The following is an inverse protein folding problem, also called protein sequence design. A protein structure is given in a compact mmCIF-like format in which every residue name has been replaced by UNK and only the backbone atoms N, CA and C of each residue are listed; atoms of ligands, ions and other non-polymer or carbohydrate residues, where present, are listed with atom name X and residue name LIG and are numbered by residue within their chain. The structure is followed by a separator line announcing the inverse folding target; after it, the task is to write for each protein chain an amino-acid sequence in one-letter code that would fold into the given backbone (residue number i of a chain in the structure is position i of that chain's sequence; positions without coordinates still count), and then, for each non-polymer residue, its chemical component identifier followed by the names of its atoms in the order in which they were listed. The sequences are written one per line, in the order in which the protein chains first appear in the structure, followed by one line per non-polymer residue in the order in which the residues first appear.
data_IF_032066604868
#
_entry.id   IF_032066604868
#
_cell.length_a   1.000
_cell.length_b   1.000
_cell.length_c   1.000
_cell.angle_alpha   90.00
_cell.angle_beta   90.00
_cell.angle_gamma   90.00
#
_symmetry.space_group_name_H-M   'P 1'
#
loop_
_entity.id
_entity.type
_entity.pdbx_description
1 polymer ?
#
# COMPACT_ATOMS: atom_id res chain seq x y z
N UNK A 1 -15.66 -25.29 -29.39
CA UNK A 1 -14.71 -24.92 -29.62
C UNK A 1 -14.51 -23.60 -29.57
N UNK A 2 -14.43 -22.55 -28.89
CA UNK A 2 -14.61 -21.26 -28.98
C UNK A 2 -13.17 -21.07 -29.01
N UNK A 3 -12.18 -20.10 -29.58
CA UNK A 3 -10.90 -19.64 -29.30
C UNK A 3 -10.61 -18.97 -28.65
N UNK A 4 -11.33 -18.36 -27.64
CA UNK A 4 -11.31 -16.77 -27.27
C UNK A 4 -11.41 -16.61 -25.39
N UNK A 5 -10.31 -17.83 -24.66
CA UNK A 5 -10.31 -17.85 -23.48
C UNK A 5 -8.56 -17.63 -22.73
N UNK A 6 -7.73 -17.79 -23.90
CA UNK A 6 -6.13 -18.26 -23.22
C UNK A 6 -5.58 -17.10 -23.30
N UNK A 7 -5.44 -15.65 -23.88
CA UNK A 7 -5.06 -14.42 -24.19
C UNK A 7 -4.61 -13.19 -22.99
N UNK A 8 -5.57 -13.34 -22.31
CA UNK A 8 -5.42 -12.97 -20.80
C UNK A 8 -4.30 -12.96 -20.04
N UNK A 9 -4.13 -14.46 -19.78
CA UNK A 9 -3.47 -14.37 -18.35
C UNK A 9 -1.62 -14.29 -18.35
N UNK A 10 -0.51 -13.95 -19.50
CA UNK A 10 0.25 -14.29 -19.75
C UNK A 10 1.33 -12.78 -18.85
N UNK A 11 1.05 -11.65 -19.07
CA UNK A 11 1.33 -10.44 -18.58
C UNK A 11 0.51 -10.23 -17.32
N UNK A 12 -0.18 -10.63 -16.78
CA UNK A 12 -0.57 -10.60 -15.16
C UNK A 12 0.19 -11.53 -14.68
N UNK A 13 0.44 -13.00 -14.95
CA UNK A 13 0.68 -14.21 -14.59
C UNK A 13 2.66 -13.40 -14.10
N UNK A 14 3.26 -13.21 -15.17
CA UNK A 14 4.87 -12.67 -15.16
C UNK A 14 4.62 -11.42 -13.67
N UNK A 15 3.63 -10.67 -13.97
CA UNK A 15 3.99 -8.97 -12.90
C UNK A 15 3.61 -9.76 -11.31
N UNK A 16 2.59 -10.81 -11.68
CA UNK A 16 2.51 -11.76 -10.14
C UNK A 16 3.70 -12.19 -10.04
N UNK A 17 4.16 -12.92 -10.33
CA UNK A 17 5.12 -14.20 -10.22
C UNK A 17 6.49 -12.77 -9.84
N UNK A 18 6.82 -11.63 -10.80
CA UNK A 18 7.58 -10.63 -10.25
C UNK A 18 7.33 -10.03 -8.44
N UNK A 19 6.16 -9.99 -8.42
CA UNK A 19 5.80 -9.40 -7.03
C UNK A 19 5.87 -10.61 -5.81
N UNK A 20 5.63 -11.95 -6.23
CA UNK A 20 5.86 -13.10 -5.27
C UNK A 20 7.55 -12.44 -4.73
N UNK A 21 8.36 -12.70 -6.25
CA UNK A 21 9.77 -12.91 -5.76
C UNK A 21 10.89 -11.41 -5.47
N UNK A 22 9.85 -10.18 -5.47
CA UNK A 22 10.36 -9.09 -4.72
C UNK A 22 10.35 -9.26 -3.19
N UNK A 23 8.81 -9.86 -2.88
CA UNK A 23 8.44 -9.83 -1.59
C UNK A 23 9.22 -10.66 -0.66
N UNK A 24 9.77 -12.01 -1.25
CA UNK A 24 10.28 -12.82 -0.71
C UNK A 24 12.09 -12.59 -0.61
N UNK A 25 12.67 -11.85 -1.79
CA UNK A 25 14.16 -11.27 -1.73
C UNK A 25 13.92 -10.31 -0.34
N UNK A 26 13.00 -9.36 -0.50
CA UNK A 26 12.97 -7.91 0.39
C UNK A 26 12.83 -8.61 2.00
N UNK A 27 12.01 -9.36 2.28
CA UNK A 27 11.56 -10.15 3.27
C UNK A 27 13.19 -11.27 3.79
N UNK A 28 13.73 -11.77 2.91
CA UNK A 28 14.79 -12.39 3.67
C UNK A 28 16.26 -11.83 3.46
N UNK A 29 16.40 -10.85 2.87
CA UNK A 29 17.09 -9.86 3.04
C UNK A 29 17.66 -8.92 4.70
N UNK A 30 15.95 -8.98 5.35
CA UNK A 30 15.88 -8.20 6.60
C UNK A 30 16.86 -8.91 8.03
N UNK A 31 17.85 -8.14 8.47
CA UNK A 31 18.52 -8.62 9.79
C UNK A 31 17.44 -8.64 10.87
N UNK A 32 17.51 -9.39 12.47
CA UNK A 32 16.90 -10.09 12.79
C UNK A 32 15.62 -9.40 13.42
N UNK A 33 15.13 -8.36 13.18
CA UNK A 33 14.21 -6.97 13.27
C UNK A 33 13.45 -6.86 11.98
N UNK A 34 12.52 -7.36 12.44
CA UNK A 34 11.35 -7.21 10.67
C UNK A 34 11.11 -5.92 10.73
N UNK A 35 10.68 -5.27 9.85
CA UNK A 35 10.78 -3.91 9.05
C UNK A 35 9.59 -4.14 8.52
N UNK A 36 9.03 -2.11 8.28
CA UNK A 36 7.91 -2.00 7.01
C UNK A 36 8.16 -2.46 5.87
N UNK A 37 6.98 -3.16 5.23
CA UNK A 37 7.19 -3.16 3.68
C UNK A 37 6.54 -2.54 2.55
N UNK A 38 7.04 -1.75 1.85
CA UNK A 38 5.93 -1.19 1.18
C UNK A 38 6.32 -1.60 -0.45
N UNK A 39 4.73 -1.79 -0.91
CA UNK A 39 4.47 -2.34 -2.02
C UNK A 39 4.02 -1.81 -3.22
N UNK A 40 4.34 -1.25 -3.89
CA UNK A 40 3.45 -0.73 -5.09
C UNK A 40 2.62 -1.66 -6.29
N UNK A 41 1.03 -1.24 -6.06
CA UNK A 41 0.56 -2.22 -6.78
C UNK A 41 -0.56 -1.48 -7.98
N UNK A 42 -0.29 -0.44 -8.09
CA UNK A 42 -0.26 -0.03 -9.74
C UNK A 42 1.04 0.59 -10.42
N UNK A 43 1.32 1.47 -11.23
CA UNK A 43 2.12 2.14 -11.49
C UNK A 43 2.30 3.67 -11.22
N UNK A 44 1.41 4.09 -9.82
CA UNK A 44 0.66 5.28 -9.68
C UNK A 44 0.39 5.61 -8.09
N UNK A 45 -0.55 5.53 -8.04
CA UNK A 45 -1.18 5.79 -6.54
C UNK A 45 -1.62 4.59 -5.50
N UNK A 46 -1.64 3.11 -5.84
CA UNK A 46 -1.95 2.26 -5.45
C UNK A 46 -1.04 1.74 -4.43
N UNK A 47 -0.73 1.83 -3.06
CA UNK A 47 0.64 1.43 -1.92
C UNK A 47 -0.10 0.71 -1.28
N UNK A 48 0.42 -0.74 -1.06
CA UNK A 48 0.29 -1.75 0.37
C UNK A 48 1.56 -1.41 1.47
N UNK A 49 1.11 -1.15 2.41
CA UNK A 49 2.11 -0.41 3.34
C UNK A 49 1.41 -1.70 4.48
N UNK A 50 2.75 -2.62 4.76
CA UNK A 50 2.94 -3.78 5.53
C UNK A 50 3.36 -2.95 7.07
N UNK A 51 3.03 -2.56 7.94
CA UNK A 51 3.82 -2.51 9.14
C UNK A 51 3.73 -3.70 10.12
N UNK A 52 5.51 -4.07 10.77
CA UNK A 52 5.33 -4.80 12.04
C UNK A 52 4.32 -5.01 13.21
N UNK A 53 3.80 -5.35 13.67
CA UNK A 53 2.75 -5.61 14.34
C UNK A 53 3.67 -5.60 15.87
N UNK A 54 4.04 -4.73 16.86
CA UNK A 54 4.89 -4.56 17.98
C UNK A 54 4.67 -6.09 18.87
N UNK A 55 5.27 -6.72 19.57
CA UNK A 55 5.26 -7.96 20.32
C UNK A 55 4.07 -7.77 21.40
N UNK A 56 4.33 -6.63 21.87
CA UNK A 56 3.31 -6.36 23.12
C UNK A 56 2.39 -5.67 22.88
N UNK A 57 1.75 -5.66 21.20
CA UNK A 57 0.61 -5.64 20.95
C UNK A 57 -0.30 -6.79 20.24
N UNK A 58 0.55 -7.70 19.84
CA UNK A 58 -0.13 -8.73 19.77
C UNK A 58 -0.82 -9.78 20.47
N UNK A 59 -1.21 -9.49 21.90
CA UNK A 59 -2.17 -10.07 22.66
C UNK A 59 -3.40 -8.84 22.80
N UNK A 60 -3.51 -8.02 22.31
CA UNK A 60 -4.32 -6.65 22.40
C UNK A 60 -5.33 -6.72 20.99
N UNK A 61 -4.97 -7.41 19.96
CA UNK A 61 -5.61 -6.97 18.52
C UNK A 61 -6.67 -8.34 18.72
N UNK A 62 -7.37 -9.08 19.61
CA UNK A 62 -8.42 -9.53 20.09
C UNK A 62 -9.32 -8.71 20.55
N UNK A 63 -9.30 -7.22 20.53
CA UNK A 63 -10.15 -6.07 20.87
C UNK A 63 -10.61 -5.35 19.59
N UNK A 64 -9.93 -5.21 18.52
CA UNK A 64 -10.11 -4.51 17.37
C UNK A 64 -11.04 -5.79 16.29
N UNK A 65 -12.10 -4.43 15.68
CA UNK A 65 -13.04 -5.58 15.17
C UNK A 65 -13.06 -6.50 13.82
N UNK A 66 -12.07 -6.87 13.49
CA UNK A 66 -11.78 -7.52 12.55
C UNK A 66 -11.75 -8.88 13.48
N UNK A 67 -12.27 -9.93 13.01
CA UNK A 67 -11.83 -11.07 13.71
C UNK A 67 -11.14 -12.24 13.25
N UNK A 68 -9.48 -12.09 12.90
CA UNK A 68 -8.87 -13.01 12.46
C UNK A 68 -8.50 -14.22 13.75
N UNK A 69 -8.74 -15.57 12.60
CA UNK A 69 -8.37 -16.76 14.15
C UNK A 69 -6.95 -16.87 14.19
N UNK A 70 -6.00 -15.96 13.24
CA UNK A 70 -4.62 -16.33 12.95
C UNK A 70 -3.93 -14.91 13.59
N UNK A 71 -2.73 -15.25 14.42
CA UNK A 71 -2.10 -14.44 14.75
C UNK A 71 -1.13 -13.55 13.58
N UNK A 72 -1.91 -12.50 13.48
CA UNK A 72 -1.13 -11.65 12.19
C UNK A 72 0.49 -11.43 12.65
N UNK A 73 1.26 -10.94 11.65
CA UNK A 73 2.81 -10.41 12.03
C UNK A 73 2.82 -9.04 11.53
N UNK A 74 1.97 -8.46 10.16
CA UNK A 74 1.77 -7.49 9.60
C UNK A 74 0.76 -6.37 10.22
N UNK A 75 0.42 -5.10 10.66
CA UNK A 75 -0.74 -4.58 9.90
C UNK A 75 -0.66 -3.81 8.35
N UNK A 76 -1.87 -4.57 7.75
CA UNK A 76 -1.62 -3.90 6.43
C UNK A 76 -2.81 -2.45 5.72
N UNK A 77 -2.18 -1.99 5.39
CA UNK A 77 -2.66 -0.28 5.06
C UNK A 77 -2.88 -0.25 3.63
N UNK A 78 -4.12 -0.53 3.10
CA UNK A 78 -3.83 -0.11 1.69
C UNK A 78 -4.48 1.41 1.14
N UNK A 79 -3.56 2.35 0.36
CA UNK A 79 -3.54 3.68 0.35
C UNK A 79 -4.25 3.64 -0.97
N UNK A 80 -4.83 4.13 -1.34
CA UNK A 80 -5.91 4.91 -2.63
C UNK A 80 -5.60 3.72 -3.40
N UNK A 81 -6.30 2.73 -3.29
CA UNK A 81 -6.84 1.93 -4.49
C UNK A 81 -7.59 2.01 -5.49
N UNK A 82 -6.83 2.15 -6.43
CA UNK A 82 -7.62 2.14 -8.27
C UNK A 82 -6.53 1.14 -8.60
N UNK A 83 -7.25 -0.33 -9.05
CA UNK A 83 -6.57 -1.24 -9.41
C UNK A 83 -6.97 -1.47 -10.75
N UNK A 84 -8.34 -0.99 -11.15
CA UNK A 84 -8.65 -1.55 -12.95
C UNK A 84 -9.91 -0.47 -13.08
N UNK A 85 -9.98 -0.27 -14.46
CA UNK A 85 -11.55 0.63 -15.21
C UNK A 85 -10.27 2.14 -15.42
N UNK A 86 -11.38 2.87 -15.97
CA UNK A 86 -11.13 3.93 -16.08
C UNK A 86 -11.50 5.01 -14.60
N UNK A 87 -10.35 5.92 -14.40
CA UNK A 87 -11.33 7.21 -13.43
C UNK A 87 -11.23 8.32 -14.54
N UNK A 88 -12.35 9.29 -13.80
CA UNK A 88 -13.14 10.69 -14.27
C UNK A 88 -13.05 11.56 -13.42
N UNK A 89 -12.63 12.73 -13.64
CA UNK A 89 -12.52 14.02 -12.96
C UNK A 89 -14.12 14.80 -12.90
N UNK A 90 -14.31 15.02 -12.35
CA UNK A 90 -15.94 15.72 -12.24
C UNK A 90 -17.08 15.43 -13.32
N UNK A 91 -16.58 15.26 -14.48
CA UNK A 91 -17.97 14.53 -15.59
C UNK A 91 -17.04 14.08 -16.89
N UNK A 92 -17.05 12.84 -16.78
CA UNK A 92 -16.65 11.66 -18.16
C UNK A 92 -16.39 12.47 -19.37
N UNK A 93 -16.63 13.40 -19.77
CA UNK A 93 -16.37 14.65 -20.73
C UNK A 93 -15.14 15.29 -20.52
N UNK A 94 -14.78 15.81 -19.59
CA UNK A 94 -14.03 16.63 -18.79
C UNK A 94 -12.47 15.88 -18.96
N UNK A 95 -12.49 15.00 -18.19
CA UNK A 95 -10.58 14.11 -18.31
C UNK A 95 -11.43 12.59 -17.60
N UNK A 96 -11.26 11.68 -18.64
CA UNK A 96 -11.02 10.46 -17.98
C UNK A 96 -9.86 9.77 -18.59
N UNK A 97 -9.21 8.82 -17.66
CA UNK A 97 -7.62 8.66 -17.37
C UNK A 97 -8.13 7.09 -17.06
N UNK A 98 -6.79 6.42 -18.02
CA UNK A 98 -6.66 4.71 -17.20
C UNK A 98 -4.99 4.55 -17.44
N UNK A 99 -5.05 3.84 -16.38
CA UNK A 99 -3.67 3.19 -16.94
C UNK A 99 -2.73 2.60 -17.71
N UNK A 100 -1.68 3.20 -18.08
CA UNK A 100 -0.89 2.79 -19.12
C UNK A 100 -0.63 1.65 -19.25
N UNK A 101 -0.17 1.03 -17.79
CA UNK A 101 0.35 -0.63 -17.38
C UNK A 101 -0.71 -1.25 -16.27
N UNK A 102 -1.39 -2.83 -17.25
CA UNK A 102 -2.17 -2.83 -16.05
C UNK A 102 -1.71 -2.94 -14.57
N UNK A 103 -2.46 -2.82 -13.50
CA UNK A 103 -2.05 -3.12 -11.95
C UNK A 103 -1.34 -4.37 -11.84
N UNK A 104 -0.46 -4.77 -10.73
CA UNK A 104 -0.08 -6.02 -10.68
C UNK A 104 -0.96 -6.88 -9.58
N UNK A 105 -2.22 -6.02 -9.34
CA UNK A 105 -3.78 -6.83 -8.60
C UNK A 105 -4.42 -5.84 -9.32
N UNK A 106 -5.34 -7.07 -9.91
CA UNK A 106 -6.86 -6.40 -10.90
C UNK A 106 -8.16 -6.62 -9.71
N UNK A 107 -7.52 -6.77 -8.42
CA UNK A 107 -9.03 -7.36 -7.47
C UNK A 107 -8.55 -7.20 -5.83
N UNK A 108 -9.81 -7.15 -5.23
CA UNK A 108 -9.12 -6.48 -3.81
C UNK A 108 -8.51 -8.12 -3.63
N UNK A 109 -9.00 -9.49 -3.98
CA UNK A 109 -8.91 -10.98 -3.84
C UNK A 109 -7.49 -10.83 -4.25
N UNK A 110 -6.93 -10.49 -5.49
CA UNK A 110 -5.56 -10.66 -5.15
C UNK A 110 -4.08 -9.95 -4.39
N UNK A 111 -4.95 -8.76 -3.88
CA UNK A 111 -4.38 -8.10 -3.24
C UNK A 111 -4.05 -8.58 -1.25
N UNK A 112 -5.36 -9.67 -1.20
CA UNK A 112 -5.24 -10.05 0.31
C UNK A 112 -4.72 -11.58 -0.26
N UNK A 113 -4.29 -12.21 -1.79
CA UNK A 113 -3.35 -13.15 -1.88
C UNK A 113 -2.02 -12.65 -1.39
N UNK A 114 -1.62 -11.13 -1.90
CA UNK A 114 -0.33 -10.76 -1.67
C UNK A 114 -0.02 -10.54 -0.37
N UNK A 115 -1.29 -10.37 0.50
CA UNK A 115 -1.01 -10.00 2.13
C UNK A 115 -0.73 -11.17 2.67
N UNK A 116 -1.14 -12.69 2.33
CA UNK A 116 -0.98 -14.03 2.43
C UNK A 116 0.15 -14.31 2.36
N UNK A 117 0.49 -13.80 1.04
CA UNK A 117 2.06 -14.42 0.86
C UNK A 117 3.02 -13.50 1.44
N UNK A 118 2.94 -12.33 2.23
CA UNK A 118 3.86 -11.63 3.11
C UNK A 118 3.97 -12.34 4.15
N UNK A 119 2.59 -12.62 4.76
CA UNK A 119 2.83 -12.98 6.20
C UNK A 119 2.82 -14.56 6.38
N UNK A 120 2.85 -15.21 5.02
CA UNK A 120 3.44 -16.46 5.04
C UNK A 120 5.18 -16.25 5.33
N UNK A 121 5.71 -15.81 4.19
CA UNK A 121 7.33 -15.29 3.91
C UNK A 121 7.73 -15.14 5.22
N UNK A 122 7.04 -13.92 6.27
CA UNK A 122 7.16 -13.41 7.57
C UNK A 122 7.14 -14.52 8.78
N UNK A 123 6.43 -14.97 8.26
CA UNK A 123 6.55 -16.50 9.40
C UNK A 123 7.59 -17.28 9.42
N UNK A 124 7.86 -17.80 10.76
CA UNK A 124 8.99 -18.13 11.35
C UNK A 124 8.61 -19.49 10.58
N UNK A 125 9.75 -20.25 9.75
CA UNK A 125 9.87 -21.40 8.89
C UNK A 125 10.01 -22.56 9.82
N UNK A 126 8.86 -23.41 10.07
CA UNK A 126 9.45 -24.60 10.94
C UNK A 126 10.46 -25.21 10.32
N UNK A 127 11.52 -25.10 10.14
CA UNK A 127 12.89 -25.12 9.87
C UNK A 127 13.56 -25.64 11.06
N UNK A 128 12.95 -26.46 11.66
CA UNK A 128 13.97 -27.56 12.66
C UNK A 128 12.57 -29.28 12.64
N UNK A 129 11.98 -29.39 11.89
CA UNK A 129 11.40 -30.71 11.89
C UNK A 129 12.55 -31.79 10.73
N UNK A 130 13.60 -32.18 11.36
CA UNK A 130 14.08 -33.97 10.80
C UNK A 130 14.25 -34.05 9.71
N UNK A 131 15.66 -33.41 8.74
CA UNK A 131 15.62 -34.30 7.66
C UNK A 131 15.58 -36.26 8.05
N UNK A 132 15.25 -36.69 7.66
CA UNK A 132 14.94 -38.51 7.72
C UNK A 132 16.60 -38.64 7.47
N UNK A 133 17.36 -39.17 8.49
CA UNK A 133 18.37 -40.02 8.29
C UNK A 133 18.11 -41.21 7.52
N UNK A 134 18.24 -41.05 6.06
CA UNK A 134 18.10 -42.31 5.21
C UNK A 134 19.29 -43.21 6.27
N UNK A 135 18.76 -44.59 7.34
CA UNK A 135 19.83 -45.37 7.24
C UNK A 135 19.77 -46.48 6.02
N UNK A 136 20.54 -46.60 5.32
CA UNK A 136 21.17 -47.68 4.33
C UNK A 136 20.37 -49.40 5.15
N UNK A 137 19.67 -50.25 5.14
CA UNK A 137 19.64 -51.56 5.65
C UNK A 137 19.31 -52.43 4.16
N UNK A 138 20.34 -53.07 3.86
CA UNK A 138 20.29 -53.81 3.16
C UNK A 138 19.95 -54.95 3.70
N UNK A 139 19.16 -55.77 2.88
CA UNK A 139 18.28 -56.91 2.81
C UNK A 139 17.11 -57.34 2.36
N UNK A 140 16.97 -57.75 1.45
CA UNK A 140 17.18 -58.94 0.31
C UNK A 140 16.02 -59.83 0.93
N UNK A 141 14.36 -60.04 0.13
CA UNK A 141 13.91 -60.80 -0.19
C UNK A 141 13.29 -60.56 -1.19
N UNK A 142 13.11 -61.30 -2.19
CA UNK A 142 12.18 -61.13 -3.45
C UNK A 142 10.60 -61.90 -3.09
N UNK A 143 10.03 -61.64 -2.78
CA UNK A 143 8.50 -62.31 -3.10
C UNK A 143 7.36 -61.90 -3.98
N UNK A 144 6.92 -62.85 -4.98
CA UNK A 144 6.15 -62.43 -6.39
C UNK A 144 4.66 -61.87 -5.48
N UNK A 145 4.73 -60.74 -6.45
CA UNK A 145 3.20 -60.14 -6.26
C UNK A 145 2.38 -60.59 -7.08
N UNK A 146 0.72 -61.28 -6.87
CA UNK A 146 -0.20 -62.12 -7.23
C UNK A 146 -1.21 -61.37 -7.83
N UNK A 147 -1.27 -61.13 -8.88
CA UNK A 147 -2.43 -59.97 -8.79
C UNK A 147 -3.43 -60.84 -9.02
N UNK A 148 -4.79 -60.43 -8.34
CA UNK A 148 -6.43 -60.36 -8.77
C UNK A 148 -7.31 -60.48 -7.33
N UNK A 149 -8.67 -59.95 -7.57
CA UNK A 149 -9.60 -59.56 -7.32
C UNK A 149 -9.83 -58.28 -6.48
N UNK A 150 -10.14 -57.25 -7.52
CA UNK A 150 -11.59 -56.56 -7.40
C UNK A 150 -13.05 -56.91 -7.34
N UNK A 151 -14.10 -56.00 -6.10
CA UNK A 151 -15.33 -56.36 -6.73
C UNK A 151 -15.88 -57.46 -5.14
N UNK A 152 -16.28 -56.23 -3.90
CA UNK A 152 -17.66 -56.06 -3.82
C UNK A 152 -18.04 -55.71 -1.74
N UNK A 153 -18.11 -54.28 -2.25
CA UNK A 153 -19.81 -54.26 -1.05
C UNK A 153 -19.49 -52.64 -1.68
N UNK A 154 -20.74 -52.28 -1.87
CA UNK A 154 -21.30 -51.28 -1.20
C UNK A 154 -22.29 -51.55 -0.03
N UNK A 155 -21.98 -50.79 1.04
CA UNK A 155 -22.82 -50.99 2.08
C UNK A 155 -23.08 -48.87 2.61
N UNK A 156 -24.32 -48.79 2.70
CA UNK A 156 -24.65 -47.49 2.94
C UNK A 156 -24.08 -47.19 3.97
N UNK A 157 -22.90 -46.09 4.21
CA UNK A 157 -23.50 -45.16 5.42
C UNK A 157 -23.51 -43.88 5.36
N UNK A 158 -24.58 -43.54 5.65
CA UNK A 158 -24.88 -42.48 6.22
C UNK A 158 -24.21 -41.18 6.63
N UNK A 159 -23.24 -40.98 5.85
CA UNK A 159 -22.55 -39.57 6.92
C UNK A 159 -23.59 -38.72 6.86
N UNK A 160 -24.35 -38.24 7.96
CA UNK A 160 -24.59 -36.62 8.08
C UNK A 160 -23.59 -35.92 7.52
N UNK A 161 -23.72 -34.99 6.42
CA UNK A 161 -23.22 -34.18 6.45
C UNK A 161 -23.05 -32.70 7.48
N UNK A 162 -22.50 -32.45 8.32
CA UNK A 162 -22.81 -31.72 8.98
C UNK A 162 -22.36 -30.24 8.70
N UNK A 163 -23.39 -29.59 7.92
CA UNK A 163 -23.13 -28.30 7.32
C UNK A 163 -22.08 -27.62 7.83
N UNK A 164 -21.11 -27.76 7.41
CA UNK A 164 -19.82 -26.95 7.64
C UNK A 164 -20.45 -25.28 7.98
N UNK A 165 -19.55 -24.68 9.18
CA UNK A 165 -19.71 -23.45 8.94
C UNK A 165 -19.57 -22.41 8.04
N UNK A 166 -20.10 -21.69 7.38
CA UNK A 166 -19.65 -20.84 6.12
C UNK A 166 -18.29 -20.24 7.07
N UNK A 167 -16.96 -20.71 6.60
CA UNK A 167 -15.70 -19.94 6.91
C UNK A 167 -15.69 -18.81 6.53
N UNK A 168 -16.17 -17.47 8.08
CA UNK A 168 -16.24 -16.32 7.53
C UNK A 168 -15.10 -16.15 6.87
N UNK A 169 -15.14 -15.78 5.50
CA UNK A 169 -14.24 -14.81 4.81
C UNK A 169 -13.14 -14.20 5.79
N UNK A 170 -12.18 -14.45 6.06
CA UNK A 170 -11.20 -13.92 6.94
C UNK A 170 -10.01 -12.46 6.26
N UNK A 171 -11.00 -11.37 6.41
CA UNK A 171 -10.56 -10.26 5.83
C UNK A 171 -8.71 -9.74 6.25
N UNK A 172 -8.17 -9.67 5.13
CA UNK A 172 -6.48 -9.45 4.77
C UNK A 172 -6.12 -7.60 5.38
N UNK A 173 -7.21 -6.94 5.29
CA UNK A 173 -6.90 -5.48 4.16
C UNK A 173 -6.75 -5.01 6.16
N UNK A 174 -6.51 -4.35 7.02
CA UNK A 174 -6.61 -4.19 8.30
C UNK A 174 -6.99 -2.40 8.04
N UNK A 175 -6.83 -1.51 6.90
CA UNK A 175 -7.24 -0.47 6.68
C UNK A 175 -7.02 0.03 5.64
N UNK A 176 -7.93 0.65 5.11
CA UNK A 176 -7.66 1.75 3.41
C UNK A 176 -7.76 3.49 4.28
N UNK A 177 -6.63 3.69 3.62
CA UNK A 177 -6.27 5.58 4.10
C UNK A 177 -6.37 5.67 2.13
N UNK A 178 -7.53 7.14 2.32
CA UNK A 178 -7.45 7.50 1.44
C UNK A 178 -7.21 9.52 1.29
N UNK A 179 -6.01 9.48 0.81
CA UNK A 179 -5.03 10.80 0.99
C UNK A 179 -5.95 11.97 -0.04
N UNK A 180 -6.92 11.66 -1.02
CA UNK A 180 -7.73 12.81 -1.77
C UNK A 180 -8.88 12.10 -2.68
N UNK A 181 -9.94 13.31 -2.47
CA UNK A 181 -10.97 13.23 -3.19
C UNK A 181 -11.17 12.84 -4.86
N UNK A 182 -9.88 12.91 -5.22
CA UNK A 182 -9.79 12.76 -6.92
C UNK A 182 -9.73 11.09 -7.33
N UNK A 183 -10.17 10.85 -8.14
CA UNK A 183 -10.80 9.47 -8.83
C UNK A 183 -9.92 8.72 -9.01
N UNK A 184 -8.18 9.07 -9.18
CA UNK A 184 -6.99 8.23 -8.76
C UNK A 184 -6.79 7.76 -7.38
N UNK A 185 -7.59 8.45 -6.50
CA UNK A 185 -7.08 8.11 -5.10
C UNK A 185 -8.26 7.68 -4.45
N UNK A 186 -9.70 7.91 -4.94
CA UNK A 186 -10.81 7.14 -4.45
C UNK A 186 -11.78 6.51 -5.06
N UNK A 187 -10.69 5.66 -6.06
CA UNK A 187 -11.77 4.74 -7.19
C UNK A 187 -13.06 4.30 -6.47
N UNK A 188 -14.03 4.85 -6.52
CA UNK A 188 -15.09 4.00 -6.27
C UNK A 188 -15.23 2.34 -6.79
N UNK A 189 -14.94 2.33 -7.90
CA UNK A 189 -15.30 1.02 -8.49
C UNK A 189 -14.32 -0.46 -7.51
N UNK A 190 -13.45 0.15 -7.02
CA UNK A 190 -12.33 -0.84 -6.58
C UNK A 190 -13.11 -0.74 -5.20
N UNK A 191 -13.30 0.49 -4.47
CA UNK A 191 -13.61 0.53 -3.63
C UNK A 191 -14.97 0.09 -2.82
N UNK A 192 -15.37 -0.21 -3.51
CA UNK A 192 -16.79 -0.56 -3.46
C UNK A 192 -16.61 -2.51 -3.42
N UNK A 193 -15.41 -2.96 -3.98
CA UNK A 193 -15.38 -4.50 -3.84
C UNK A 193 -14.91 -4.74 -2.74
N UNK A 194 -14.24 -4.19 -1.45
CA UNK A 194 -13.92 -4.09 -0.58
C UNK A 194 -14.96 -4.63 0.39
N UNK A 195 -14.80 -5.64 1.33
CA UNK A 195 -15.40 -5.84 2.72
C UNK A 195 -16.18 -4.49 3.25
N UNK A 196 -17.41 -4.53 3.75
CA UNK A 196 -17.95 -2.95 4.21
C UNK A 196 -17.14 -2.99 5.65
N UNK A 197 -16.77 -4.15 6.32
CA UNK A 197 -16.56 -3.77 7.70
C UNK A 197 -14.30 -3.24 7.74
N UNK A 198 -13.91 -3.25 6.46
CA UNK A 198 -12.67 -2.67 6.58
C UNK A 198 -12.92 -1.15 7.05
N UNK A 199 -12.15 -0.89 7.94
CA UNK A 199 -12.16 0.85 8.60
C UNK A 199 -11.89 1.29 7.08
N UNK A 200 -11.66 2.65 7.10
CA UNK A 200 -11.56 3.61 5.65
C UNK A 200 -11.05 5.23 6.77
N UNK A 201 -9.65 5.33 6.12
CA UNK A 201 -9.19 6.67 7.11
C UNK A 201 -9.38 7.63 5.77
N UNK A 202 -10.31 8.92 5.88
CA UNK A 202 -10.18 9.62 4.56
C UNK A 202 -10.40 11.10 5.10
N UNK A 203 -9.21 11.97 4.04
CA UNK A 203 -9.24 13.41 4.15
C UNK A 203 -11.08 13.86 4.05
N UNK A 204 -11.07 15.33 4.51
CA UNK A 204 -12.50 15.66 4.53
C UNK A 204 -13.21 15.52 3.78
N UNK A 205 -13.02 15.95 2.63
CA UNK A 205 -13.57 15.87 1.41
C UNK A 205 -13.79 14.16 0.75
N UNK A 206 -12.77 13.83 0.53
CA UNK A 206 -12.81 12.00 0.76
C UNK A 206 -13.86 11.58 1.49
N UNK A 207 -13.82 11.68 2.81
CA UNK A 207 -14.81 11.07 3.85
C UNK A 207 -15.82 11.32 3.39
N UNK A 208 -16.44 12.69 3.12
CA UNK A 208 -17.96 12.67 3.06
C UNK A 208 -18.14 12.46 1.68
N UNK A 209 -17.70 12.04 0.81
CA UNK A 209 -17.92 10.96 -0.48
C UNK A 209 -18.31 9.95 0.23
N UNK A 210 -17.19 9.08 0.60
CA UNK A 210 -17.45 7.54 0.90
C UNK A 210 -18.43 7.73 1.53
N UNK A 211 -18.30 8.30 2.54
CA UNK A 211 -19.42 8.20 3.60
C UNK A 211 -21.16 8.01 3.19
N UNK A 212 -21.15 8.72 1.61
CA UNK A 212 -22.44 9.32 1.23
C UNK A 212 -22.49 7.74 0.19
N UNK A 213 -21.72 7.19 0.21
CA UNK A 213 -21.73 5.58 -0.68
C UNK A 213 -22.23 4.58 0.46
N UNK A 214 -22.79 4.76 1.91
CA UNK A 214 -23.40 3.71 2.33
C UNK A 214 -23.09 2.20 2.44
N UNK A 215 -21.87 1.88 2.04
CA UNK A 215 -20.89 0.86 1.99
C UNK A 215 -20.28 0.09 3.43
N UNK A 216 -19.11 1.33 3.50
CA UNK A 216 -18.40 0.81 4.31
C UNK A 216 -19.07 1.03 6.44
N UNK A 217 -18.84 0.22 7.19
CA UNK A 217 -19.52 0.55 8.37
C UNK A 217 -18.77 2.00 9.31
N UNK A 218 -17.38 1.80 8.61
CA UNK A 218 -16.45 2.69 9.85
C UNK A 218 -15.38 3.51 8.40
N UNK A 219 -16.16 4.51 8.53
CA UNK A 219 -15.61 5.72 7.83
C UNK A 219 -15.04 6.61 9.33
N UNK A 220 -14.12 7.30 9.03
CA UNK A 220 -13.04 8.70 9.71
C UNK A 220 -12.31 9.36 9.21
N UNK A 221 -12.79 10.61 10.03
CA UNK A 221 -11.48 11.90 9.38
C UNK A 221 -10.15 11.50 9.27
N UNK A 222 -9.16 11.73 8.61
CA UNK A 222 -7.65 11.74 8.89
C UNK A 222 -7.61 13.14 9.48
N UNK A 223 -7.41 13.39 11.00
CA UNK A 223 -7.32 14.90 11.96
C UNK A 223 -5.76 15.02 11.00
N UNK A 224 -5.44 16.43 11.66
CA UNK A 224 -4.48 17.30 11.10
C UNK A 224 -3.47 16.70 12.53
N UNK A 225 -2.12 16.63 11.73
CA UNK A 225 -1.30 16.98 12.59
C UNK A 225 -0.27 17.78 13.63
N UNK A 226 -0.74 17.69 15.20
CA UNK A 226 -0.50 18.88 15.45
C UNK A 226 0.45 18.75 16.44
N UNK A 227 1.90 17.96 16.03
CA UNK A 227 3.15 18.28 16.72
C UNK A 227 3.35 16.91 17.37
N UNK A 228 2.69 15.89 18.12
CA UNK A 228 2.50 14.65 18.50
C UNK A 228 1.81 13.69 17.87
N UNK A 229 2.35 12.61 17.43
CA UNK A 229 1.75 11.45 16.62
C UNK A 229 0.97 10.36 17.28
N UNK A 230 0.50 10.25 18.75
CA UNK A 230 0.36 9.67 20.01
C UNK A 230 -1.68 10.43 19.64
N UNK A 231 -1.64 11.50 18.88
CA UNK A 231 -2.74 12.26 19.59
C UNK A 231 -3.93 12.42 17.95
N UNK A 232 -4.90 12.40 18.34
CA UNK A 232 -6.03 12.73 17.15
C UNK A 232 -5.54 11.68 16.27
N UNK A 233 -4.26 10.99 15.90
CA UNK A 233 -4.12 10.41 14.67
C UNK A 233 -5.31 8.70 14.35
N UNK A 234 -5.90 8.37 15.70
CA UNK A 234 -6.47 6.95 15.77
C UNK A 234 -7.25 6.62 15.57
N UNK A 235 -8.02 7.59 14.56
CA UNK A 235 -9.34 7.96 14.22
C UNK A 235 -10.48 7.42 15.11
N UNK A 236 -10.60 7.91 16.44
CA UNK A 236 -12.01 7.34 17.03
C UNK A 236 -11.82 6.01 18.09
N UNK A 237 -10.18 5.58 17.85
CA UNK A 237 -9.79 4.35 18.10
C UNK A 237 -9.90 3.20 17.14
N UNK A 238 -10.24 3.50 15.97
CA UNK A 238 -10.00 2.54 15.09
C UNK A 238 -8.50 1.83 14.75
N UNK A 239 -7.44 2.84 15.02
CA UNK A 239 -6.49 2.46 14.89
C UNK A 239 -5.46 1.99 16.03
N UNK A 240 -4.67 0.45 16.36
CA UNK A 240 -3.97 0.31 17.50
C UNK A 240 -3.30 1.50 18.38
N UNK A 241 -2.78 1.38 19.09
CA UNK A 241 -2.28 2.37 20.33
C UNK A 241 -0.83 2.69 19.65
N UNK A 242 0.29 2.21 19.10
CA UNK A 242 1.12 2.08 18.94
C UNK A 242 1.39 2.89 17.08
N UNK A 243 0.01 2.63 16.54
CA UNK A 243 0.37 3.50 14.89
C UNK A 243 -0.24 5.23 15.53
N UNK A 244 -0.69 6.03 14.23
CA UNK A 244 -1.20 7.10 14.05
C UNK A 244 -1.33 7.56 12.27
N UNK A 245 -2.18 7.90 12.10
CA UNK A 245 -2.37 8.46 10.72
C UNK A 245 -2.87 10.13 10.46
N UNK A 246 -2.45 10.77 10.07
CA UNK A 246 -2.31 12.27 10.17
C UNK A 246 -2.20 12.96 8.68
N UNK A 247 -3.26 13.93 8.57
CA UNK A 247 -3.02 14.83 7.71
C UNK A 247 -2.11 16.33 7.91
N UNK A 248 -1.00 16.11 7.03
CA UNK A 248 0.02 16.95 7.33
C UNK A 248 -0.38 18.27 5.90
N UNK A 249 -0.80 19.38 6.28
CA UNK A 249 -1.40 20.81 5.75
C UNK A 249 -0.63 21.51 6.30
N UNK A 250 -0.72 22.83 5.43
CA UNK A 250 -0.76 24.75 6.02
C UNK A 250 -2.47 24.59 6.65
N UNK A 251 -2.31 25.17 7.57
CA UNK A 251 -3.58 25.19 8.83
C UNK A 251 -4.81 25.98 8.28
N UNK A 252 -4.86 26.95 7.14
CA UNK A 252 -5.47 27.89 6.69
C UNK A 252 -5.91 26.81 5.14
N UNK A 253 -6.87 27.38 4.24
CA UNK A 253 -7.55 26.44 2.94
C UNK A 253 -6.02 26.93 1.99
N UNK A 254 -5.82 25.98 1.19
CA UNK A 254 -5.01 25.86 0.08
C UNK A 254 -5.80 25.85 -1.50
N UNK A 255 -6.04 26.36 -1.96
CA UNK A 255 -6.45 26.27 -3.42
C UNK A 255 -6.22 24.73 -3.84
N UNK A 256 -7.68 24.21 -3.78
CA UNK A 256 -8.64 22.65 -4.34
C UNK A 256 -8.10 22.09 -2.98
N UNK A 257 -7.01 22.27 -2.05
CA UNK A 257 -7.09 20.98 -0.64
C UNK A 257 -5.67 20.03 -0.71
N UNK A 258 -5.18 19.87 -2.31
CA UNK A 258 -4.36 18.85 -2.71
C UNK A 258 -2.99 18.55 -2.36
N UNK A 259 -2.56 20.10 -1.78
CA UNK A 259 -1.54 20.38 -1.68
C UNK A 259 -0.42 19.88 -0.28
N UNK A 260 -1.21 18.48 0.37
CA UNK A 260 -0.90 18.15 1.80
C UNK A 260 -0.40 16.88 1.56
N UNK A 261 -0.06 16.34 3.08
CA UNK A 261 0.79 15.00 3.03
C UNK A 261 -0.69 13.82 4.12
N UNK A 262 -0.63 12.53 3.95
CA UNK A 262 -0.85 11.83 4.59
C UNK A 262 0.27 11.23 5.03
N UNK A 263 0.52 11.70 6.63
CA UNK A 263 1.60 10.74 7.47
C UNK A 263 0.84 9.31 8.10
N UNK A 264 1.88 8.12 8.06
CA UNK A 264 1.64 6.91 8.65
C UNK A 264 2.51 7.24 9.69
N UNK A 265 2.48 6.91 10.99
CA UNK A 265 3.70 7.02 12.30
C UNK A 265 2.99 5.99 12.91
N UNK A 266 4.10 4.81 13.79
CA UNK A 266 4.18 4.03 14.50
C UNK A 266 5.70 4.02 15.27
N UNK A 267 5.62 3.39 16.54
CA UNK A 267 6.01 3.45 17.42
C UNK A 267 7.57 2.34 16.83
N UNK A 268 8.70 3.30 17.51
CA UNK A 268 10.36 2.54 16.86
C UNK A 268 10.51 1.87 17.98
N UNK A 269 10.10 0.63 18.09
CA UNK A 269 10.49 -0.55 19.02
C UNK A 269 10.03 -0.15 20.80
N UNK A 270 10.96 0.26 21.83
CA UNK A 270 10.46 0.46 22.99
C UNK A 270 10.36 1.92 23.60
N UNK A 271 10.84 3.02 22.85
CA UNK A 271 10.83 3.89 22.94
C UNK A 271 9.45 4.82 22.98
N UNK A 272 9.42 6.58 22.87
CA UNK A 272 8.47 6.88 22.74
C UNK A 272 8.30 7.49 21.45
N UNK A 273 9.18 7.35 20.79
CA UNK A 273 10.40 8.00 19.52
C UNK A 273 8.74 6.91 18.21
N UNK A 274 8.83 7.58 17.12
CA UNK A 274 8.36 7.06 15.81
C UNK A 274 9.23 7.05 14.73
N UNK A 275 8.95 6.24 14.11
CA UNK A 275 9.12 6.18 12.49
C UNK A 275 8.02 6.32 11.76
N UNK A 276 7.89 6.99 10.48
CA UNK A 276 6.95 7.42 9.76
C UNK A 276 6.79 7.26 7.95
N UNK A 277 6.03 6.81 7.47
CA UNK A 277 5.88 6.95 6.00
C UNK A 277 5.31 8.53 5.77
N UNK A 278 5.54 9.11 4.60
CA UNK A 278 5.24 10.26 4.09
C UNK A 278 4.49 10.16 2.94
N UNK A 279 3.43 10.17 2.81
CA UNK A 279 2.87 10.14 1.01
C UNK A 279 2.05 11.62 0.70
N UNK A 280 2.68 12.37 -0.21
CA UNK A 280 3.14 13.29 -1.01
C UNK A 280 2.66 13.77 -2.31
N UNK A 281 0.92 12.99 -2.87
CA UNK A 281 0.74 12.87 -4.15
C UNK A 281 1.02 13.96 -5.12
N UNK A 282 0.50 14.82 -4.31
CA UNK A 282 0.83 16.74 -5.38
C UNK A 282 1.91 17.52 -5.00
N UNK A 283 2.52 16.60 -3.75
CA UNK A 283 3.41 17.68 -3.50
C UNK A 283 3.12 18.18 -2.13
N UNK A 284 3.99 19.24 -1.22
CA UNK A 284 3.76 19.79 0.01
C UNK A 284 4.28 20.77 -0.23
N UNK A 285 3.81 22.38 0.61
CA UNK A 285 5.31 23.46 1.22
C UNK A 285 6.24 22.66 2.10
N UNK A 286 7.20 23.26 2.37
CA UNK A 286 8.06 23.05 3.32
C UNK A 286 7.78 23.40 4.45
N UNK A 287 7.51 25.11 4.58
CA UNK A 287 6.68 25.23 5.61
C UNK A 287 5.51 24.58 6.10
N UNK A 288 4.80 24.10 5.37
CA UNK A 288 3.55 22.88 6.07
C UNK A 288 4.16 21.46 7.42
N UNK A 289 5.13 21.66 6.92
CA UNK A 289 6.10 20.38 7.76
C UNK A 289 6.53 20.79 9.14
N UNK A 290 6.47 22.09 9.07
CA UNK A 290 7.64 22.41 10.42
C UNK A 290 6.94 21.80 11.36
N UNK A 291 5.32 21.56 11.79
CA UNK A 291 5.08 20.81 12.82
C UNK A 291 6.11 19.25 13.06
N UNK A 292 6.87 18.66 11.88
CA UNK A 292 7.41 17.55 11.96
C UNK A 292 8.84 17.63 12.15
N UNK A 293 9.17 18.80 12.08
CA UNK A 293 10.36 19.26 12.30
C UNK A 293 10.75 19.56 13.96
N UNK A 294 9.72 19.71 14.99
CA UNK A 294 9.68 20.27 16.09
C UNK A 294 8.22 19.15 16.44
N UNK A 295 8.39 18.20 16.79
CA UNK A 295 7.25 16.95 17.06
C UNK A 295 8.00 16.40 18.45
N UNK A 296 7.01 16.31 19.51
CA UNK A 296 7.27 15.89 20.01
C UNK A 296 6.32 14.61 21.07
N UNK A 297 6.54 13.39 20.71
CA UNK A 297 8.38 12.81 20.52
C UNK A 297 8.71 12.64 18.93
N UNK A 298 10.11 13.01 19.01
CA UNK A 298 10.91 12.72 17.55
C UNK A 298 9.94 11.86 16.50
N UNK A 299 10.11 12.09 15.50
CA UNK A 299 9.67 11.37 14.74
C UNK A 299 10.46 11.30 13.46
N UNK A 300 11.16 9.83 13.33
CA UNK A 300 12.19 9.67 11.84
C UNK A 300 10.84 9.35 10.80
N UNK A 301 11.47 10.17 9.72
CA UNK A 301 10.34 10.11 8.64
C UNK A 301 11.49 9.09 7.99
N UNK A 302 10.89 7.66 7.59
CA UNK A 302 12.22 6.59 6.81
C UNK A 302 11.99 6.79 5.09
N UNK A 303 10.66 7.11 4.71
CA UNK A 303 10.17 7.03 3.22
C UNK A 303 9.27 8.35 3.44
N UNK A 304 9.67 9.07 1.57
CA UNK A 304 8.80 10.13 1.15
C UNK A 304 8.89 9.85 0.02
N UNK A 305 6.99 9.58 -0.68
CA UNK A 305 6.60 9.43 -1.07
C UNK A 305 5.63 10.42 -2.24
N UNK A 306 6.62 10.66 -2.70
CA UNK A 306 6.53 12.05 -3.72
C UNK A 306 7.13 12.08 -5.11
N UNK A 307 6.15 12.47 -6.03
CA UNK A 307 6.28 12.37 -7.67
C UNK A 307 7.34 13.20 -8.17
N UNK A 308 8.11 13.17 -9.12
CA UNK A 308 8.73 13.73 -10.07
C UNK A 308 8.69 14.77 -10.89
N UNK A 309 7.52 14.58 -11.56
CA UNK A 309 6.60 15.38 -12.44
C UNK A 309 5.68 16.88 -11.69
N UNK A 310 6.33 17.74 -12.43
CA UNK A 310 5.75 18.90 -11.64
C UNK A 310 4.80 19.15 -13.21
N UNK A 311 3.16 19.36 -12.39
CA UNK A 311 2.09 18.99 -13.38
C UNK A 311 1.16 20.46 -13.11
N UNK A 312 1.12 21.40 -14.05
CA UNK A 312 0.28 22.21 -13.92
C UNK A 312 -1.12 22.80 -15.06
N UNK A 313 -1.55 23.60 -14.87
CA UNK A 313 -2.88 23.74 -15.54
C UNK A 313 -2.52 25.26 -16.13
N UNK A 314 -2.34 25.35 -17.22
CA UNK A 314 -1.92 26.59 -17.44
C UNK A 314 -3.45 27.69 -18.50
N UNK A 315 -4.09 28.36 -17.63
CA UNK A 315 -5.25 28.71 -17.80
C UNK A 315 -4.87 30.51 -18.20
N UNK A 316 -5.71 31.39 -18.90
CA UNK A 316 -5.63 32.61 -19.08
C UNK A 316 -5.41 33.88 -18.46
N UNK A 317 -6.04 33.18 -17.21
CA UNK A 317 -6.28 33.95 -15.59
C UNK A 317 -5.14 33.39 -14.66
N UNK A 318 -5.42 32.27 -14.30
CA UNK A 318 -3.96 31.77 -13.13
C UNK A 318 -3.31 30.32 -13.49
N UNK A 319 -2.29 30.39 -13.04
CA UNK A 319 -1.62 28.74 -13.05
C UNK A 319 -2.00 27.97 -11.89
N UNK A 320 -2.75 27.04 -12.21
CA UNK A 320 -3.18 25.94 -10.89
C UNK A 320 -1.99 24.87 -10.90
N UNK A 321 -0.54 25.05 -9.81
CA UNK A 321 -0.01 24.12 -9.40
C UNK A 321 -0.60 23.10 -9.27
N UNK A 322 -0.65 21.66 -9.94
CA UNK A 322 -1.35 20.45 -9.60
C UNK A 322 -0.27 19.28 -8.58
N UNK A 323 0.95 19.06 -9.38
CA UNK A 323 1.91 18.04 -8.85
C UNK A 323 3.12 19.27 -8.48
N UNK A 324 4.14 19.22 -7.43
CA UNK A 324 5.40 20.15 -7.23
C UNK A 324 6.51 19.63 -7.66
N UNK A 325 6.50 18.06 -8.20
CA UNK A 325 7.38 17.65 -8.97
C UNK A 325 9.02 17.63 -7.91
N UNK A 326 9.95 16.99 -8.60
CA UNK A 326 11.14 16.94 -7.82
C UNK A 326 11.56 17.91 -7.53
N UNK A 327 11.88 19.33 -7.83
CA UNK A 327 12.61 19.95 -7.36
C UNK A 327 11.75 20.56 -5.81
N UNK A 328 10.26 19.90 -5.42
CA UNK A 328 9.94 19.95 -3.64
C UNK A 328 10.11 19.09 -3.46
N UNK A 329 10.16 17.46 -4.08
CA UNK A 329 10.54 16.47 -3.15
C UNK A 329 11.95 16.98 -2.53
N UNK A 330 13.03 17.11 -3.47
CA UNK A 330 13.80 17.66 -2.72
C UNK A 330 14.24 18.65 -1.63
N UNK A 331 13.21 19.33 -1.88
CA UNK A 331 13.60 20.26 -0.69
C UNK A 331 12.86 19.45 0.64
N UNK A 332 12.15 18.76 0.50
CA UNK A 332 11.32 17.93 1.36
C UNK A 332 12.37 16.83 2.23
N UNK A 333 12.81 16.23 1.48
CA UNK A 333 14.09 15.53 1.51
C UNK A 333 15.04 15.37 2.36
N UNK A 334 15.85 17.08 1.88
CA UNK A 334 16.33 18.06 2.80
C UNK A 334 16.15 17.94 4.35
N UNK A 335 14.79 18.87 4.23
CA UNK A 335 14.61 19.73 5.61
C UNK A 335 14.21 18.06 6.20
N UNK A 336 13.64 17.25 5.97
CA UNK A 336 13.26 16.45 7.01
C UNK A 336 14.36 14.77 7.34
N UNK A 337 15.49 14.96 6.52
CA UNK A 337 16.52 13.72 6.40
C UNK A 337 16.17 12.73 5.87
N UNK A 338 15.05 12.71 5.06
CA UNK A 338 14.22 11.04 4.42
C UNK A 338 15.58 10.58 4.12
N UNK A 339 15.59 9.01 4.70
CA UNK A 339 16.37 8.06 3.73
C UNK A 339 15.61 7.09 2.44
N UNK A 340 14.51 6.97 1.99
CA UNK A 340 14.30 6.52 1.06
C UNK A 340 13.37 7.65 0.59
N UNK A 341 13.44 8.26 -0.75
CA UNK A 341 12.62 9.21 -1.53
C UNK A 341 12.15 7.85 -2.98
N UNK A 342 10.65 7.66 -2.73
CA UNK A 342 10.32 6.77 -3.60
C UNK A 342 9.09 7.69 -4.69
N UNK A 343 9.28 7.15 -5.76
CA UNK A 343 8.20 8.03 -6.64
C UNK A 343 6.99 7.49 -6.79
N UNK A 344 6.40 8.57 -6.98
CA UNK A 344 4.57 8.16 -7.27
C UNK A 344 4.14 8.98 -7.89
N UNK A 345 2.66 8.49 -8.59
CA UNK A 345 1.94 9.53 -9.13
C UNK A 345 2.56 9.76 -10.80
N UNK A 346 3.78 9.29 -11.32
CA UNK A 346 4.48 9.66 -12.22
C UNK A 346 3.98 8.97 -13.67
N UNK A 347 3.09 7.81 -13.13
CA UNK A 347 2.64 7.17 -14.64
C UNK A 347 2.00 8.24 -15.29
N UNK A 348 2.68 8.21 -16.89
CA UNK A 348 1.95 8.51 -17.79
C UNK A 348 0.51 7.87 -18.14
N UNK A 349 -0.33 8.66 -17.82
CA UNK A 349 -1.61 7.61 -18.16
C UNK A 349 -2.34 7.99 -19.29
N UNK A 350 -2.98 6.83 -20.12
CA UNK A 350 -3.59 7.25 -21.03
C UNK A 350 -4.82 7.81 -20.61
N UNK A 351 -4.54 9.39 -21.37
CA UNK A 351 -5.98 10.38 -21.10
C UNK A 351 -6.95 10.68 -22.53
N UNK A 352 -8.22 10.54 -22.09
CA UNK A 352 -9.57 11.95 -22.88
C UNK A 352 -10.02 12.64 -22.54
N UNK A 353 -10.50 13.52 -22.80
CA UNK A 353 -10.78 14.82 -22.67
C UNK A 353 -10.32 15.87 -23.04
N UNK A 354 -10.87 17.30 -22.61
CA UNK A 354 -10.38 18.92 -23.45
C UNK A 354 -9.23 19.05 -22.29
N UNK A 355 -9.04 19.17 -20.84
CA UNK A 355 -8.04 19.47 -20.09
C UNK A 355 -6.78 18.92 -20.31
N UNK A 356 -6.51 17.68 -21.26
CA UNK A 356 -5.30 17.65 -21.08
C UNK A 356 -4.45 18.45 -22.31
N UNK A 357 -5.34 19.64 -23.01
CA UNK A 357 -4.94 20.61 -23.81
C UNK A 357 -4.31 21.68 -22.81
N UNK A 358 -4.83 21.55 -22.04
CA UNK A 358 -3.68 22.61 -20.96
C UNK A 358 -3.23 22.26 -19.95
N UNK A 359 -2.76 21.20 -20.02
CA UNK A 359 -1.84 20.56 -19.03
C UNK A 359 0.07 20.47 -19.65
N UNK A 360 -0.35 21.55 -18.91
CA UNK A 360 1.61 21.54 -18.59
C UNK A 360 2.25 20.04 -17.74
N UNK A 361 3.48 19.89 -18.14
CA UNK A 361 4.14 18.74 -17.66
C UNK A 361 5.62 19.07 -18.24
N UNK A 362 5.68 18.92 -16.71
CA UNK A 362 7.68 19.18 -17.07
C UNK A 362 8.49 17.34 -15.66
N UNK A 363 8.92 16.77 -16.36
CA UNK A 363 9.42 15.61 -15.71
C UNK A 363 10.96 16.31 -15.68
N UNK A 364 11.51 16.27 -14.84
CA UNK A 364 13.01 16.33 -14.18
C UNK A 364 13.27 15.02 -13.85
N UNK A 365 14.54 14.26 -14.16
CA UNK A 365 15.05 13.43 -13.11
C UNK A 365 15.28 13.85 -12.18
N UNK A 366 15.36 13.36 -10.87
CA UNK A 366 16.36 13.00 -9.79
C UNK A 366 18.15 13.64 -10.18
N UNK A 367 18.75 13.03 -11.04
CA UNK A 367 20.07 13.90 -11.50
C UNK A 367 19.81 15.42 -11.91
N UNK A 368 18.79 15.47 -12.56
CA UNK A 368 19.13 16.66 -12.96
C UNK A 368 18.61 18.31 -12.02
N UNK A 369 17.53 17.30 -11.05
CA UNK A 369 16.93 18.01 -9.92
C UNK A 369 18.65 18.64 -9.42
N UNK A 370 19.29 17.21 -8.75
CA UNK A 370 20.65 17.37 -7.94
C UNK A 370 21.72 18.31 -8.62
N UNK A 371 21.49 18.27 -10.24
CA UNK A 371 22.67 19.21 -10.74
C UNK A 371 22.32 20.18 -10.90
N UNK A 372 20.93 20.66 -10.85
CA UNK A 372 20.47 22.31 -10.94
C UNK A 372 20.30 22.85 -9.47
N UNK A 373 20.26 21.90 -8.47
CA UNK A 373 20.30 22.49 -6.98
C UNK A 373 22.27 22.51 -6.39
N UNK A 374 22.96 21.89 -7.29
CA UNK A 374 24.22 21.96 -6.48
C UNK A 374 25.10 23.54 -7.26
N UNK A 375 24.29 24.03 -8.33
CA UNK A 375 24.59 25.02 -9.10
C UNK A 375 24.09 26.06 -7.92
N UNK A 376 23.83 26.16 -7.41
CA UNK A 376 23.28 27.09 -6.06
C UNK A 376 23.87 26.84 -4.68
N UNK A 377 23.92 25.33 -4.20
CA UNK A 377 23.97 24.98 -3.06
C UNK A 377 25.09 24.00 -2.91
N UNK A 378 25.20 23.08 -3.71
CA UNK A 378 26.60 21.78 -3.45
C UNK A 378 25.35 20.87 -3.51
N UNK A 379 26.57 19.75 -4.27
CA UNK A 379 25.77 18.43 -4.47
C UNK A 379 25.60 17.93 -3.55
N UNK A 380 24.63 17.50 -2.63
CA UNK A 380 24.49 16.35 -1.64
C UNK A 380 23.86 15.29 -2.24
N UNK A 381 23.94 13.82 -2.13
CA UNK A 381 23.56 12.67 -3.01
C UNK A 381 21.96 12.21 -2.01
N UNK A 382 20.98 12.11 -2.98
CA UNK A 382 19.85 11.50 -2.25
C UNK A 382 19.47 10.48 -3.05
N UNK A 383 18.87 9.99 -1.92
CA UNK A 383 18.57 8.30 -2.03
C UNK A 383 16.98 7.81 -2.51
N UNK A 384 16.86 8.14 -4.03
CA UNK A 384 16.14 8.12 -4.80
C UNK A 384 15.62 6.34 -4.98
N UNK A 385 14.19 6.24 -5.13
CA UNK A 385 13.81 4.71 -5.54
C UNK A 385 13.18 4.51 -6.57
N UNK A 386 12.96 3.71 -7.17
CA UNK A 386 12.02 3.61 -8.06
C UNK A 386 11.65 2.57 -7.78
N UNK A 387 10.17 2.24 -7.24
CA UNK A 387 9.43 1.35 -6.68
C UNK A 387 8.59 0.55 -7.97
N UNK A 388 8.82 -0.19 -8.77
CA UNK A 388 7.56 -0.34 -9.97
C UNK A 388 6.56 -1.27 -9.45
N UNK A 389 5.72 -1.35 -10.79
CA UNK A 389 4.62 -1.69 -10.65
C UNK A 389 4.94 -3.69 -10.39
N UNK A 390 3.94 -3.79 -9.06
CA UNK A 390 4.27 -5.25 -8.31
C UNK A 390 5.82 -4.90 -7.83
N UNK A 391 6.93 -4.45 -7.53
CA UNK A 391 7.97 -4.15 -6.54
C UNK A 391 7.59 -3.58 -5.04
N UNK A 392 8.49 -4.48 -4.64
CA UNK A 392 8.29 -3.82 -2.55
C UNK A 392 9.70 -3.73 -2.09
N UNK A 393 9.34 -2.43 -1.50
CA UNK A 393 10.85 -1.99 -0.77
C UNK A 393 10.95 -2.16 0.84
N UNK A 394 11.66 -2.56 1.57
CA UNK A 394 11.68 -2.89 3.18
C UNK A 394 12.49 -1.33 3.82
N UNK A 395 11.55 -0.83 4.51
CA UNK A 395 12.36 0.44 4.97
C UNK A 395 13.02 0.21 6.41
N UNK A 396 13.86 1.02 6.61
CA UNK A 396 15.11 0.81 7.37
C UNK A 396 15.73 2.07 8.09
#
# INVERSE_FOLDING_TARGET
MDPQSEDIDEPSQQLQATLHDSITRSLSSSNSTRRPLLTHLNADTTWLLSLPIPPSSATAQRSTSISTSRKRIYFHILIDPWLVGPQSDVAAFFSTQWHATPSSCQSIAEVEDVIRKIEGAASPSTRAATRPELKHQETGDVIVVDTDLAHRAEEEVGVEVEKGKAEEEEEWIDLVVISHEFTDHMHKPTLLTLSPRVPVLATAKAFSAISSWKHFTTVRKIERFAGDWRENGRGEKVLPPWMGVHRVAYAGNDLLYYHSAVMVSFASGAGEEAEAVLYTPHGISPSDLQPLTTAEPKIKVLALLHGLQDISLEGFWKKAQLNMGAHNGLKVVRMLGVKYWVGTHDEVKKGGGVVGWFLRRVGIGVEEALELEAVQEGKEEVNFVEVGNGESLVLE
#
